data_IF_342201669204
#
_entry.id   IF_342201669204
#
_cell.length_a   1.000
_cell.length_b   1.000
_cell.length_c   1.000
_cell.angle_alpha   90.00
_cell.angle_beta   90.00
_cell.angle_gamma   90.00
#
_symmetry.space_group_name_H-M   'P 1'
#
loop_
_entity.id
_entity.type
_entity.pdbx_description
1 polymer ?
#
# COMPACT_ATOMS: atom_id res chain seq x y z
N UNK A 1 43.81 25.88 29.41
CA UNK A 1 44.37 24.66 28.87
C UNK A 1 42.81 24.02 28.38
N UNK A 2 43.08 23.48 26.79
CA UNK A 2 42.30 22.98 26.02
C UNK A 2 42.48 21.78 26.93
N UNK A 3 41.19 20.95 26.51
CA UNK A 3 40.50 19.34 26.76
C UNK A 3 39.36 19.16 25.81
N UNK A 4 39.89 19.35 24.53
CA UNK A 4 38.46 18.88 23.53
C UNK A 4 37.77 17.32 24.24
N UNK A 5 36.69 17.04 24.20
CA UNK A 5 35.61 16.27 23.80
C UNK A 5 34.89 16.38 22.67
N UNK A 6 35.59 14.79 21.91
CA UNK A 6 35.11 14.60 20.65
C UNK A 6 33.43 14.46 20.72
N UNK A 7 32.93 14.72 19.57
CA UNK A 7 31.57 14.97 19.74
C UNK A 7 31.40 13.43 18.37
N UNK A 8 31.02 12.30 19.40
CA UNK A 8 30.57 11.16 18.24
C UNK A 8 29.53 11.53 17.98
N UNK A 9 29.24 11.62 16.06
CA UNK A 9 28.32 11.47 15.54
C UNK A 9 27.94 9.91 15.27
N UNK A 10 26.73 9.75 16.24
CA UNK A 10 25.72 8.58 15.93
C UNK A 10 25.31 8.63 14.37
N UNK A 11 25.96 8.02 13.39
CA UNK A 11 25.74 7.77 12.33
C UNK A 11 24.53 6.09 12.61
N UNK A 12 23.09 6.40 12.17
CA UNK A 12 22.33 5.09 12.09
C UNK A 12 22.27 5.02 10.89
N UNK A 13 22.93 4.25 10.95
CA UNK A 13 23.08 3.54 9.13
C UNK A 13 22.13 2.07 9.70
N UNK A 14 21.43 1.74 8.58
CA UNK A 14 20.73 1.04 8.14
C UNK A 14 20.53 -0.36 9.14
N UNK A 15 19.24 -1.10 9.52
CA UNK A 15 19.35 -2.06 9.53
C UNK A 15 17.81 -2.50 9.18
N UNK A 16 17.65 -3.83 8.23
CA UNK A 16 16.64 -4.44 7.71
C UNK A 16 15.36 -4.29 8.43
N UNK A 17 14.13 -3.38 8.57
CA UNK A 17 13.02 -4.36 9.20
C UNK A 17 12.53 -5.31 8.17
N UNK A 18 12.69 -6.40 9.50
CA UNK A 18 12.46 -8.12 9.10
C UNK A 18 10.92 -7.60 8.90
N UNK A 19 10.71 -8.34 7.21
CA UNK A 19 9.35 -8.46 6.59
C UNK A 19 8.43 -9.09 7.79
N UNK A 20 7.20 -8.10 7.83
CA UNK A 20 6.20 -8.45 8.75
C UNK A 20 5.22 -8.84 7.39
N UNK A 21 5.37 -10.94 7.94
CA UNK A 21 4.10 -11.84 7.91
C UNK A 21 2.55 -11.05 8.11
N UNK A 22 1.87 -10.24 7.83
CA UNK A 22 0.60 -10.03 8.37
C UNK A 22 -0.16 -10.96 8.15
N UNK A 23 -0.31 -12.45 8.61
CA UNK A 23 -1.36 -13.36 9.45
C UNK A 23 -1.50 -13.26 10.95
N UNK A 24 -2.24 -13.02 11.31
CA UNK A 24 -2.96 -13.37 12.63
C UNK A 24 -1.46 -13.45 13.73
N UNK A 25 -0.75 -12.82 14.47
CA UNK A 25 -0.16 -12.77 15.72
C UNK A 25 0.00 -11.28 16.17
N UNK A 26 -0.61 -11.14 17.42
CA UNK A 26 -0.34 -10.29 18.12
C UNK A 26 1.20 -9.97 18.26
N UNK A 27 1.54 -8.65 18.75
CA UNK A 27 2.59 -8.38 18.73
C UNK A 27 3.34 -9.01 20.27
N UNK A 28 4.45 -9.98 19.74
CA UNK A 28 4.56 -11.30 20.97
C UNK A 28 5.06 -10.66 22.47
N UNK A 29 4.81 -11.25 23.76
CA UNK A 29 5.26 -10.05 24.72
C UNK A 29 7.06 -9.66 24.72
N UNK A 30 7.51 -10.84 23.87
CA UNK A 30 9.13 -11.29 23.55
C UNK A 30 9.50 -9.79 22.65
N UNK A 31 8.87 -9.54 21.86
CA UNK A 31 8.91 -8.10 20.67
C UNK A 31 8.86 -6.76 21.69
N UNK A 32 7.70 -6.70 22.22
CA UNK A 32 7.51 -5.84 23.14
C UNK A 32 9.02 -5.40 24.61
N UNK A 33 9.57 -6.43 25.15
CA UNK A 33 10.23 -6.42 25.96
C UNK A 33 11.75 -6.38 24.97
N UNK A 34 11.55 -6.97 24.14
CA UNK A 34 13.08 -6.18 23.30
C UNK A 34 13.09 -4.86 22.97
N UNK A 35 11.54 -3.92 22.98
CA UNK A 35 11.37 -2.86 22.84
C UNK A 35 12.13 -1.94 23.94
N UNK A 36 11.30 -2.55 25.33
CA UNK A 36 12.00 -1.82 26.81
C UNK A 36 13.31 -1.60 27.25
N UNK A 37 13.65 -2.54 27.03
CA UNK A 37 15.45 -2.40 26.44
C UNK A 37 15.81 -1.48 26.33
N UNK A 38 15.74 -0.76 24.80
CA UNK A 38 16.04 -0.23 24.28
C UNK A 38 15.49 1.44 24.00
N UNK A 39 14.39 1.57 25.02
CA UNK A 39 13.11 2.63 25.34
C UNK A 39 13.05 2.24 26.74
N UNK A 40 14.04 2.65 27.98
CA UNK A 40 13.44 2.53 29.16
C UNK A 40 12.25 3.19 29.86
N UNK A 41 12.51 4.47 29.16
CA UNK A 41 11.10 5.72 29.22
C UNK A 41 9.96 5.69 28.77
N UNK A 42 9.66 4.50 27.88
CA UNK A 42 8.42 3.78 27.62
C UNK A 42 7.49 3.06 28.48
N UNK A 43 8.51 2.51 29.27
CA UNK A 43 7.31 2.27 30.62
C UNK A 43 7.37 3.07 31.42
N UNK A 44 6.22 3.28 31.15
CA UNK A 44 5.37 4.50 32.54
C UNK A 44 5.23 4.23 33.57
N UNK A 45 4.27 3.43 33.33
CA UNK A 45 4.06 2.52 35.03
C UNK A 45 4.61 1.86 35.64
N UNK A 46 6.13 1.57 35.18
CA UNK A 46 7.04 1.28 36.06
C UNK A 46 7.08 -0.35 36.00
N UNK A 47 6.42 -0.85 35.42
CA UNK A 47 6.16 -2.12 35.90
C UNK A 47 7.07 -3.47 35.50
N UNK A 48 7.65 -3.06 34.22
CA UNK A 48 8.86 -3.69 33.72
C UNK A 48 8.75 -4.52 32.65
N UNK A 49 7.19 -3.91 31.95
CA UNK A 49 6.08 -4.70 30.72
C UNK A 49 5.52 -4.00 30.08
N UNK A 50 6.43 -3.40 29.16
CA UNK A 50 5.72 -2.43 27.92
C UNK A 50 4.46 -2.80 27.18
N UNK A 51 3.63 -2.32 27.43
CA UNK A 51 1.89 -2.49 27.32
C UNK A 51 2.00 -1.83 25.49
N UNK A 52 1.21 -2.31 24.94
CA UNK A 52 0.78 -1.69 23.86
C UNK A 52 0.19 -0.25 23.49
N UNK A 53 -0.70 0.10 24.57
CA UNK A 53 -0.89 1.41 24.98
C UNK A 53 0.76 2.15 24.98
N UNK A 54 1.34 1.77 25.81
CA UNK A 54 2.47 2.91 26.46
C UNK A 54 3.63 2.69 25.32
N UNK A 55 3.76 1.69 24.36
CA UNK A 55 4.28 1.96 23.33
C UNK A 55 4.19 2.90 22.44
N UNK A 56 2.54 3.21 22.38
CA UNK A 56 1.95 4.06 21.65
C UNK A 56 1.82 5.72 22.07
N UNK A 57 2.09 5.52 23.36
CA UNK A 57 1.92 6.62 24.03
C UNK A 57 3.31 7.69 23.94
N UNK A 58 4.75 6.50 24.46
CA UNK A 58 5.50 6.86 24.04
C UNK A 58 6.15 7.54 22.62
N UNK A 59 5.77 7.21 21.89
CA UNK A 59 5.76 6.97 20.02
C UNK A 59 5.48 8.51 19.99
N UNK A 60 3.98 8.30 20.49
CA UNK A 60 3.45 10.08 20.53
C UNK A 60 3.93 11.28 20.94
N UNK A 61 4.31 11.16 22.96
CA UNK A 61 5.49 11.59 23.15
C UNK A 61 6.52 12.10 22.47
N UNK A 62 7.48 11.27 21.73
CA UNK A 62 8.99 11.57 21.12
C UNK A 62 8.69 12.24 19.62
N UNK A 63 7.21 11.77 19.19
CA UNK A 63 6.76 12.81 18.33
C UNK A 63 6.69 13.99 18.38
N UNK A 64 5.94 14.85 19.32
CA UNK A 64 5.26 15.60 20.44
C UNK A 64 6.54 16.71 20.74
N UNK A 65 6.87 15.72 21.07
CA UNK A 65 8.31 16.56 21.65
C UNK A 65 9.46 17.01 20.91
N UNK A 66 9.46 16.48 19.41
CA UNK A 66 10.15 17.69 18.34
C UNK A 66 9.56 18.23 18.07
N UNK A 67 8.16 18.66 18.14
CA UNK A 67 7.43 20.11 17.27
C UNK A 67 7.26 20.93 18.43
N UNK A 68 7.64 21.18 19.68
CA UNK A 68 7.85 22.26 20.98
C UNK A 68 9.27 22.71 21.08
N UNK A 69 10.14 22.39 20.74
CA UNK A 69 11.63 22.71 20.66
C UNK A 69 11.59 24.33 19.70
N UNK A 70 11.51 25.45 20.51
CA UNK A 70 11.41 27.01 19.63
C UNK A 70 12.50 27.47 18.92
N UNK A 71 13.73 26.69 18.78
CA UNK A 71 14.65 26.99 18.67
C UNK A 71 15.37 26.47 16.73
N UNK A 72 14.53 25.50 16.29
CA UNK A 72 14.98 24.89 14.93
C UNK A 72 14.38 25.60 13.73
N UNK A 73 14.03 27.05 13.88
CA UNK A 73 13.44 27.75 12.88
C UNK A 73 14.81 27.87 11.63
N UNK A 74 15.87 27.62 12.31
CA UNK A 74 17.18 27.92 10.75
C UNK A 74 17.63 26.46 10.49
N UNK A 75 17.24 25.10 11.74
CA UNK A 75 17.24 24.37 11.00
C UNK A 75 16.21 23.28 9.97
N UNK A 76 15.10 24.01 9.94
CA UNK A 76 13.93 23.24 9.60
C UNK A 76 14.60 22.92 8.09
N UNK A 77 15.01 24.15 7.46
CA UNK A 77 15.58 24.09 5.89
C UNK A 77 16.27 22.98 5.66
N UNK A 78 17.06 22.51 6.70
CA UNK A 78 18.15 21.20 6.17
C UNK A 78 17.74 19.62 6.46
N UNK A 79 16.62 19.49 7.38
CA UNK A 79 15.45 18.52 7.44
C UNK A 79 14.76 18.43 6.58
N UNK A 80 14.43 18.47 5.38
CA UNK A 80 14.18 17.88 3.92
C UNK A 80 14.45 16.95 3.43
N UNK A 81 14.87 16.33 4.85
CA UNK A 81 15.38 14.77 3.59
C UNK A 81 13.64 13.98 3.36
N UNK A 82 13.14 14.29 2.92
CA UNK A 82 12.47 13.48 2.04
C UNK A 82 12.33 11.88 1.61
N UNK A 83 12.02 11.42 1.14
CA UNK A 83 11.90 9.90 0.61
C UNK A 83 13.07 10.18 -0.26
N UNK A 84 13.56 8.86 -0.70
CA UNK A 84 14.42 9.25 -1.32
C UNK A 84 14.23 8.75 -2.56
N UNK A 85 13.83 9.88 -3.58
CA UNK A 85 12.99 9.25 -4.73
C UNK A 85 13.83 9.08 -6.10
N UNK A 86 15.15 9.82 -5.81
CA UNK A 86 16.26 9.68 -7.25
C UNK A 86 17.18 8.44 -5.87
N UNK A 87 17.23 7.17 -6.90
CA UNK A 87 17.94 6.07 -6.56
C UNK A 87 18.79 5.73 -7.86
N UNK A 88 19.57 5.31 -7.47
CA UNK A 88 20.74 4.76 -8.28
C UNK A 88 20.20 3.01 -8.71
N UNK A 89 19.36 2.99 -9.86
CA UNK A 89 19.50 1.55 -10.64
C UNK A 89 20.58 1.60 -10.95
N UNK A 90 20.28 -0.31 -10.34
CA UNK A 90 21.91 -1.16 -10.99
C UNK A 90 21.32 -1.12 -12.47
N UNK A 91 22.81 -1.01 -13.53
CA UNK A 91 22.83 -0.88 -14.87
C UNK A 91 21.89 -2.56 -15.36
N UNK A 92 22.29 -3.53 -14.12
CA UNK A 92 21.61 -4.95 -14.47
C UNK A 92 20.01 -4.88 -14.54
N UNK A 93 19.39 -3.19 -14.93
CA UNK A 93 17.70 -3.71 -15.05
C UNK A 93 17.68 -3.24 -16.44
N UNK A 94 19.16 -3.01 -17.39
CA UNK A 94 19.00 -2.72 -19.15
C UNK A 94 19.23 -3.86 -19.75
N UNK A 95 20.04 -4.46 -18.82
CA UNK A 95 20.34 -6.11 -19.61
C UNK A 95 19.18 -7.06 -20.24
N UNK A 96 19.95 -7.52 -21.08
CA UNK A 96 18.84 -8.52 -21.45
C UNK A 96 17.87 -9.79 -20.32
N UNK A 97 19.11 -10.33 -19.08
CA UNK A 97 19.08 -10.76 -18.69
C UNK A 97 19.50 -10.98 -17.49
N UNK A 98 18.99 -11.12 -16.39
CA UNK A 98 19.50 -11.08 -14.70
C UNK A 98 20.49 -12.03 -14.57
N UNK A 99 21.44 -11.89 -13.06
CA UNK A 99 22.87 -13.00 -13.25
C UNK A 99 22.16 -14.64 -13.10
N UNK A 100 23.22 -15.24 -14.09
CA UNK A 100 22.56 -16.61 -13.93
C UNK A 100 22.20 -17.43 -12.41
N UNK A 101 22.54 -16.85 -10.91
CA UNK A 101 22.21 -16.90 -9.82
C UNK A 101 20.88 -16.36 -9.53
N UNK A 102 20.24 -15.33 -9.78
CA UNK A 102 18.92 -15.30 -9.78
C UNK A 102 17.93 -16.22 -9.35
N UNK A 103 16.92 -16.20 -8.51
CA UNK A 103 16.41 -17.45 -7.90
C UNK A 103 15.42 -17.77 -9.27
N UNK A 104 14.67 -16.33 -9.65
CA UNK A 104 13.69 -16.87 -11.17
C UNK A 104 14.23 -17.75 -12.15
N UNK A 105 15.33 -17.95 -12.01
CA UNK A 105 15.79 -18.95 -12.94
C UNK A 105 15.37 -20.14 -12.32
N UNK A 106 15.27 -20.66 -11.32
CA UNK A 106 15.33 -21.66 -10.41
C UNK A 106 14.13 -22.63 -10.63
N UNK A 107 14.01 -24.17 -10.10
CA UNK A 107 12.89 -24.80 -10.12
C UNK A 107 12.19 -24.24 -9.35
N UNK A 108 10.73 -24.64 -9.03
CA UNK A 108 9.82 -24.94 -7.38
C UNK A 108 10.48 -25.26 -6.21
N UNK A 109 10.99 -26.31 -6.62
CA UNK A 109 11.57 -27.10 -5.15
C UNK A 109 12.77 -26.09 -5.36
N UNK A 110 13.66 -25.49 -5.82
CA UNK A 110 15.09 -25.34 -5.72
C UNK A 110 14.43 -23.76 -4.59
N UNK A 111 13.54 -23.06 -5.29
CA UNK A 111 12.94 -21.78 -4.75
C UNK A 111 12.56 -22.53 -3.22
N UNK A 112 12.14 -23.71 -3.00
CA UNK A 112 11.47 -23.48 -1.73
C UNK A 112 12.74 -23.51 -0.13
N UNK A 113 13.90 -24.61 -1.13
CA UNK A 113 15.10 -24.98 -0.63
C UNK A 113 15.97 -23.61 -0.65
N UNK A 114 15.73 -23.05 -0.82
CA UNK A 114 16.63 -21.90 -1.08
C UNK A 114 15.73 -20.54 0.10
N UNK A 115 14.55 -20.81 -0.04
CA UNK A 115 13.79 -19.84 0.87
C UNK A 115 13.68 -20.41 2.77
N UNK A 116 13.31 -21.74 2.32
CA UNK A 116 13.39 -22.81 3.89
C UNK A 116 15.20 -22.03 4.48
N UNK A 117 15.76 -22.16 3.72
CA UNK A 117 17.41 -21.85 4.35
C UNK A 117 17.30 -20.23 4.86
N UNK A 118 16.99 -19.69 4.15
CA UNK A 118 17.09 -18.17 3.85
C UNK A 118 16.13 -17.75 5.15
N UNK A 119 15.46 -18.38 5.74
CA UNK A 119 14.73 -18.37 6.89
C UNK A 119 14.87 -19.21 8.06
N UNK A 120 15.39 -19.89 7.81
CA UNK A 120 15.88 -20.86 8.76
C UNK A 120 14.99 -21.56 9.57
N UNK A 121 13.64 -21.75 8.15
CA UNK A 121 13.05 -22.73 8.52
C UNK A 121 11.66 -22.02 9.92
N UNK A 122 11.62 -21.12 9.99
CA UNK A 122 10.80 -20.05 10.76
C UNK A 122 9.60 -19.52 10.59
N UNK A 123 9.69 -19.59 8.59
CA UNK A 123 8.62 -19.39 7.99
C UNK A 123 7.91 -20.70 7.24
N UNK A 124 6.23 -20.41 7.25
CA UNK A 124 6.34 -21.69 6.35
C UNK A 124 6.95 -21.18 4.79
N UNK A 125 7.42 -22.30 3.54
CA UNK A 125 8.22 -21.82 2.64
C UNK A 125 6.90 -21.46 1.59
N UNK A 126 6.07 -22.33 1.56
CA UNK A 126 5.10 -21.75 0.74
C UNK A 126 3.44 -21.86 1.60
N UNK A 127 2.97 -20.33 1.16
CA UNK A 127 1.80 -20.35 1.77
C UNK A 127 0.84 -20.35 0.43
N UNK A 128 -0.27 -21.46 0.88
CA UNK A 128 -1.09 -21.67 -0.54
C UNK A 128 -2.22 -21.67 0.15
N UNK A 129 -3.31 -21.45 -0.59
CA UNK A 129 -4.60 -21.26 0.05
C UNK A 129 -5.79 -22.62 -0.96
N UNK A 130 -6.23 -23.17 -0.59
CA UNK A 130 -7.53 -23.87 -1.09
C UNK A 130 -8.15 -22.75 -2.12
N UNK A 131 -8.89 -22.91 -3.32
CA UNK A 131 -9.54 -22.17 -4.07
C UNK A 131 -10.98 -21.65 -3.33
N UNK A 132 -11.17 -20.76 -3.14
CA UNK A 132 -12.47 -20.33 -2.47
C UNK A 132 -13.55 -20.32 -3.01
N UNK A 133 -14.91 -20.81 -2.49
CA UNK A 133 -16.18 -21.36 -2.47
C UNK A 133 -17.42 -19.83 -2.09
N UNK A 134 -16.53 -19.14 -1.87
CA UNK A 134 -17.18 -17.84 -1.04
C UNK A 134 -17.39 -16.59 -2.59
N UNK A 135 -16.58 -16.77 -3.86
CA UNK A 135 -16.20 -16.03 -4.40
C UNK A 135 -15.16 -15.19 -4.44
N UNK A 136 -14.10 -15.32 -3.14
CA UNK A 136 -13.34 -14.74 -2.36
C UNK A 136 -11.93 -14.76 -3.37
N UNK A 137 -11.05 -14.13 -4.35
CA UNK A 137 -9.77 -14.14 -4.68
C UNK A 137 -8.74 -14.17 -3.74
N UNK A 138 -7.80 -15.21 -4.06
CA UNK A 138 -6.37 -15.42 -3.58
C UNK A 138 -5.29 -14.13 -4.14
N UNK A 139 -5.21 -13.57 -3.07
CA UNK A 139 -4.81 -12.49 -3.70
C UNK A 139 -3.05 -12.34 -2.85
N UNK A 140 -2.01 -12.19 -3.83
CA UNK A 140 -0.71 -12.07 -3.80
C UNK A 140 -0.49 -10.37 -3.83
N UNK A 141 0.58 -9.48 -3.24
CA UNK A 141 0.85 -8.31 -2.84
C UNK A 141 2.12 -8.23 -2.36
N UNK A 142 2.55 -7.24 -3.14
CA UNK A 142 4.03 -6.10 -3.31
C UNK A 142 3.41 -4.47 -2.85
N UNK A 143 3.86 -4.00 -1.47
CA UNK A 143 3.60 -2.80 -2.01
C UNK A 143 4.61 -1.51 -0.35
N UNK A 144 4.05 -0.47 -0.08
CA UNK A 144 5.15 -0.17 0.60
C UNK A 144 3.69 0.90 1.66
N UNK A 145 4.12 1.31 2.59
CA UNK A 145 2.90 1.94 3.40
C UNK A 145 1.66 2.93 2.84
N UNK A 146 1.67 3.15 1.83
CA UNK A 146 0.34 3.24 1.13
C UNK A 146 -0.02 2.47 1.10
N UNK A 147 0.14 1.03 0.49
CA UNK A 147 -0.74 -0.04 0.39
C UNK A 147 -1.24 -0.91 1.55
N UNK A 148 -0.52 -0.59 2.93
CA UNK A 148 -0.98 -1.45 4.11
C UNK A 148 -1.86 -0.86 4.30
N UNK A 149 -2.52 -0.04 3.92
CA UNK A 149 -3.63 0.26 4.77
C UNK A 149 -5.05 -0.76 4.03
N UNK A 150 -4.96 -0.21 2.74
CA UNK A 150 -5.43 -0.94 2.22
C UNK A 150 -5.86 -2.91 2.54
N UNK A 151 -4.18 -3.11 2.52
CA UNK A 151 -4.17 -4.73 2.59
C UNK A 151 -4.42 -5.06 3.93
N UNK A 152 -4.67 -3.95 4.82
CA UNK A 152 -5.43 -4.36 6.64
C UNK A 152 -6.61 -4.46 6.67
N UNK A 153 -7.56 -3.65 6.03
CA UNK A 153 -8.82 -3.70 5.90
C UNK A 153 -9.66 -4.28 4.59
N UNK A 154 -9.00 -4.86 3.97
CA UNK A 154 -9.64 -5.47 2.50
C UNK A 154 -10.62 -7.16 3.86
N UNK A 155 -9.40 -7.86 4.57
CA UNK A 155 -10.13 -8.91 4.96
C UNK A 155 -11.35 -8.63 5.57
N UNK A 156 -11.26 -7.66 6.90
CA UNK A 156 -12.36 -6.93 7.41
C UNK A 156 -13.81 -6.47 6.29
N UNK A 157 -13.56 -5.97 5.46
CA UNK A 157 -14.34 -5.44 4.50
C UNK A 157 -15.27 -6.95 3.54
N UNK A 158 -14.22 -7.67 3.49
CA UNK A 158 -14.72 -8.92 2.50
C UNK A 158 -15.43 -9.99 3.19
N UNK A 159 -14.94 -9.90 4.70
CA UNK A 159 -15.92 -10.98 5.83
C UNK A 159 -16.76 -10.28 5.94
N UNK A 160 -17.29 -8.99 6.29
CA UNK A 160 -18.64 -8.14 6.04
C UNK A 160 -19.43 -8.75 4.99
N UNK A 161 -18.65 -9.02 3.83
CA UNK A 161 -19.49 -9.03 1.93
C UNK A 161 -19.75 -11.06 2.13
N UNK A 162 -19.23 -11.25 3.72
CA UNK A 162 -19.60 -12.84 3.53
C UNK A 162 -18.51 -13.34 2.74
N UNK A 163 -17.01 -13.21 3.08
CA UNK A 163 -15.80 -13.42 2.00
C UNK A 163 -14.72 -13.74 3.25
N UNK A 164 -13.94 -14.72 3.06
CA UNK A 164 -13.21 -15.35 3.88
C UNK A 164 -11.33 -14.64 2.60
N UNK A 165 -11.22 -13.69 2.63
CA UNK A 165 -9.97 -12.74 1.96
C UNK A 165 -8.70 -13.96 2.18
N UNK A 166 -8.02 -14.63 1.07
CA UNK A 166 -6.79 -15.42 1.30
C UNK A 166 -5.81 -14.21 0.93
N UNK A 167 -4.76 -13.94 1.52
CA UNK A 167 -4.14 -12.78 1.15
C UNK A 167 -2.51 -12.75 1.66
N UNK A 168 -1.61 -12.65 0.91
CA UNK A 168 -0.37 -13.02 1.32
C UNK A 168 0.27 -11.90 0.54
N UNK A 169 1.49 -10.83 1.59
CA UNK A 169 2.32 -10.18 0.85
C UNK A 169 3.64 -9.85 1.25
N UNK A 170 4.47 -9.33 0.84
CA UNK A 170 5.70 -8.68 1.10
C UNK A 170 5.57 -7.30 1.28
N UNK A 171 5.64 -6.69 2.16
CA UNK A 171 5.52 -5.06 1.95
C UNK A 171 7.02 -4.72 2.31
N UNK A 172 7.15 -2.79 2.41
CA UNK A 172 8.13 -2.73 3.05
C UNK A 172 8.28 -1.04 3.46
N UNK A 173 8.87 -0.44 3.87
CA UNK A 173 8.11 0.85 4.02
C UNK A 173 9.59 1.56 3.33
N UNK A 174 8.53 2.45 2.61
CA UNK A 174 9.24 3.21 1.50
C UNK A 174 9.85 2.76 -0.07
N UNK A 175 10.75 2.79 -0.10
CA UNK A 175 11.56 2.09 -1.34
C UNK A 175 11.45 0.61 -1.51
N UNK A 176 11.80 0.21 0.08
CA UNK A 176 11.99 -1.67 0.25
C UNK A 176 11.15 -2.12 0.29
N UNK A 177 9.34 -1.45 0.11
CA UNK A 177 8.29 -2.21 -0.42
C UNK A 177 8.14 -1.87 -2.17
N UNK A 178 9.16 -1.54 -3.02
CA UNK A 178 8.67 -1.01 -4.20
C UNK A 178 9.10 -2.38 -4.90
N UNK A 179 8.07 -2.77 -6.41
CA UNK A 179 8.50 -3.92 -6.92
C UNK A 179 10.12 -4.42 -7.49
N UNK A 180 10.56 -3.38 -7.74
CA UNK A 180 12.17 -3.25 -8.40
C UNK A 180 12.39 -3.73 -6.64
N UNK A 181 12.25 -3.69 -5.62
CA UNK A 181 13.27 -3.83 -4.75
C UNK A 181 12.84 -4.94 -4.30
N UNK A 182 11.74 -5.00 -4.08
CA UNK A 182 11.63 -6.94 -3.53
C UNK A 182 11.35 -7.87 -4.97
N UNK A 183 11.86 -7.44 -5.77
CA UNK A 183 12.70 -8.18 -6.74
C UNK A 183 13.79 -8.97 -6.86
N UNK A 184 14.78 -7.73 -6.99
CA UNK A 184 16.08 -8.09 -6.61
C UNK A 184 16.58 -8.71 -5.01
N UNK A 185 15.22 -8.27 -4.19
CA UNK A 185 15.49 -9.01 -2.78
C UNK A 185 14.95 -10.43 -2.65
N UNK A 186 13.96 -10.98 -3.49
CA UNK A 186 13.66 -12.61 -4.01
C UNK A 186 14.86 -12.86 -4.45
N UNK A 187 15.31 -12.53 -5.75
CA UNK A 187 16.54 -13.18 -6.53
C UNK A 187 17.91 -12.91 -5.55
N UNK A 188 17.79 -11.77 -4.77
CA UNK A 188 19.23 -12.09 -4.51
C UNK A 188 20.38 -12.01 -4.95
N UNK A 189 19.92 -9.88 -5.95
CA UNK A 189 20.76 -9.91 -6.76
C UNK A 189 21.47 -8.21 -6.79
N UNK A 190 22.09 -7.70 -7.43
CA UNK A 190 22.34 -6.42 -7.26
C UNK A 190 23.11 -6.27 -5.67
N UNK A 191 22.14 -5.33 -5.17
CA UNK A 191 22.56 -4.86 -3.43
C UNK A 191 22.40 -5.99 -2.61
N UNK A 192 21.72 -7.49 -3.02
CA UNK A 192 21.53 -8.45 -2.54
C UNK A 192 21.93 -9.54 -2.76
N UNK A 193 23.36 -9.66 -3.52
CA UNK A 193 23.89 -10.66 -4.59
C UNK A 193 24.25 -11.68 -3.14
N UNK A 194 23.90 -12.87 -4.04
CA UNK A 194 23.82 -14.16 -3.19
C UNK A 194 23.13 -14.23 -1.93
N UNK A 195 22.25 -13.28 -1.63
CA UNK A 195 21.59 -13.26 -0.16
C UNK A 195 19.96 -13.36 -0.75
N UNK A 196 19.31 -14.14 -1.18
CA UNK A 196 17.85 -14.58 -1.59
C UNK A 196 17.20 -14.04 -0.99
N UNK A 197 15.59 -13.77 -0.80
CA UNK A 197 14.83 -13.76 0.01
C UNK A 197 13.62 -14.39 -0.39
N UNK A 198 13.56 -15.29 -1.10
CA UNK A 198 12.06 -15.78 -1.85
C UNK A 198 10.81 -15.91 -1.85
N UNK A 199 10.22 -14.98 -0.81
CA UNK A 199 9.25 -15.08 -0.05
C UNK A 199 7.89 -15.22 -0.77
N UNK A 200 7.81 -14.10 -2.16
CA UNK A 200 6.29 -14.90 -3.07
C UNK A 200 6.96 -15.42 -4.23
N UNK A 201 8.07 -15.54 -4.86
CA UNK A 201 8.39 -16.52 -5.39
C UNK A 201 8.38 -17.61 -5.38
N UNK A 202 8.22 -18.10 -3.81
CA UNK A 202 8.27 -19.65 -3.70
C UNK A 202 7.13 -19.89 -3.74
N UNK A 203 5.91 -18.79 -2.78
CA UNK A 203 4.55 -19.20 -3.42
C UNK A 203 3.86 -19.12 -4.52
N UNK A 204 4.31 -17.99 -5.50
CA UNK A 204 3.95 -17.78 -6.89
C UNK A 204 4.12 -19.30 -7.95
N UNK A 205 5.56 -20.00 -7.53
CA UNK A 205 5.76 -21.16 -8.19
C UNK A 205 5.12 -22.81 -7.61
N UNK A 206 4.57 -22.54 -6.75
CA UNK A 206 4.30 -23.77 -5.74
C UNK A 206 2.44 -23.86 -5.46
N UNK A 207 2.11 -22.45 -5.69
CA UNK A 207 0.77 -22.25 -5.77
C UNK A 207 0.26 -21.53 -6.53
N UNK A 208 -1.20 -21.79 -6.15
CA UNK A 208 -2.24 -21.05 -7.32
C UNK A 208 -3.17 -19.80 -6.26
N UNK A 209 -2.61 -18.80 -7.69
CA UNK A 209 -2.62 -16.97 -6.94
C UNK A 209 -4.22 -16.72 -8.43
N UNK A 210 -5.08 -16.16 -7.77
CA UNK A 210 -6.00 -15.79 -8.57
C UNK A 210 -5.84 -14.07 -9.14
N UNK A 211 -5.03 -12.99 -8.79
CA UNK A 211 -4.85 -11.70 -7.83
C UNK A 211 -3.33 -11.56 -7.87
N UNK A 212 -2.44 -11.09 -8.70
CA UNK A 212 -1.23 -9.98 -7.60
C UNK A 212 -1.39 -8.73 -7.66
N UNK A 213 -1.18 -7.71 -6.52
CA UNK A 213 -1.76 -5.99 -6.60
C UNK A 213 -0.21 -5.60 -5.97
N UNK A 214 0.16 -4.57 -7.01
CA UNK A 214 1.21 -3.69 -6.90
C UNK A 214 0.97 -2.27 -6.21
N UNK A 215 1.89 -2.11 -5.67
CA UNK A 215 1.78 -0.32 -5.03
C UNK A 215 2.95 0.37 -5.82
N UNK A 216 2.63 1.37 -6.50
CA UNK A 216 3.50 2.69 -7.35
C UNK A 216 4.49 2.71 -6.61
N UNK A 217 5.52 3.19 -7.00
CA UNK A 217 6.63 3.83 -6.70
C UNK A 217 7.59 5.04 -7.16
N UNK A 218 8.04 5.65 -6.75
CA UNK A 218 8.83 7.20 -7.64
C UNK A 218 9.58 6.43 -8.52
N UNK A 219 9.44 7.18 -9.78
CA UNK A 219 10.04 6.88 -10.90
C UNK A 219 10.55 4.99 -11.30
N UNK A 220 9.03 4.45 -10.97
CA UNK A 220 8.91 3.37 -11.53
C UNK A 220 9.06 3.53 -12.90
N UNK A 221 9.64 1.66 -13.58
CA UNK A 221 9.48 1.37 -15.22
C UNK A 221 8.74 0.52 -15.31
N UNK A 222 8.29 -0.11 -16.53
CA UNK A 222 7.10 -1.40 -16.79
C UNK A 222 8.09 -2.46 -16.25
N UNK A 223 9.44 -2.17 -16.62
CA UNK A 223 10.40 -3.62 -16.13
C UNK A 223 10.58 -3.98 -15.01
N UNK A 224 10.05 -3.38 -13.90
CA UNK A 224 9.94 -3.28 -12.12
C UNK A 224 9.01 -4.24 -12.09
N UNK A 225 7.77 -4.24 -12.88
CA UNK A 225 6.50 -5.02 -12.85
C UNK A 225 6.85 -6.35 -13.63
N UNK A 226 6.78 -6.12 -15.01
CA UNK A 226 6.92 -7.08 -15.68
C UNK A 226 7.73 -8.38 -15.74
N UNK A 227 8.73 -8.03 -15.11
CA UNK A 227 9.48 -9.26 -14.19
C UNK A 227 8.52 -9.99 -13.15
N UNK A 228 7.98 -9.43 -12.69
CA UNK A 228 6.90 -9.97 -11.59
C UNK A 228 5.77 -10.62 -12.15
N UNK A 229 5.55 -10.06 -14.01
CA UNK A 229 4.39 -10.68 -14.07
C UNK A 229 4.55 -12.18 -14.91
N UNK A 230 5.83 -11.63 -15.28
CA UNK A 230 6.21 -12.82 -16.39
C UNK A 230 6.27 -13.80 -15.47
N UNK A 231 6.88 -13.73 -14.49
CA UNK A 231 6.98 -15.42 -13.51
C UNK A 231 5.69 -15.43 -12.70
N UNK A 232 4.67 -14.53 -12.38
CA UNK A 232 3.69 -15.52 -12.10
C UNK A 232 2.52 -16.18 -13.59
N UNK A 233 2.77 -15.33 -14.46
CA UNK A 233 1.88 -16.01 -15.71
C UNK A 233 2.76 -17.47 -15.77
N UNK A 234 3.88 -17.59 -15.79
CA UNK A 234 4.73 -18.83 -15.76
C UNK A 234 3.80 -20.19 -14.94
N UNK A 235 3.43 -19.67 -13.98
CA UNK A 235 2.73 -20.42 -13.36
C UNK A 235 1.64 -20.54 -12.46
N UNK A 236 0.76 -19.31 -13.27
CA UNK A 236 -0.48 -18.93 -12.58
C UNK A 236 -1.33 -18.48 -13.97
N UNK A 237 -1.61 -19.01 -14.95
CA UNK A 237 -1.66 -18.49 -16.13
C UNK A 237 -3.05 -17.52 -16.58
N UNK A 238 -4.08 -17.82 -15.73
CA UNK A 238 -4.91 -17.07 -15.01
C UNK A 238 -4.98 -15.64 -14.61
N UNK A 239 -3.97 -15.68 -13.82
CA UNK A 239 -3.74 -14.49 -13.18
C UNK A 239 -4.08 -12.96 -13.42
N UNK A 240 -4.46 -11.68 -12.62
CA UNK A 240 -4.59 -10.75 -13.15
C UNK A 240 -3.73 -9.94 -11.94
N UNK A 241 -3.79 -8.85 -12.90
CA UNK A 241 -2.47 -7.50 -12.28
C UNK A 241 -3.13 -6.41 -11.83
N UNK A 242 -3.11 -6.00 -10.74
CA UNK A 242 -3.96 -5.02 -10.62
C UNK A 242 -2.42 -3.58 -9.87
N UNK A 243 -2.67 -2.84 -10.58
CA UNK A 243 -1.77 -1.74 -9.79
C UNK A 243 -2.43 -0.42 -8.90
N UNK A 244 -1.65 -0.05 -8.27
CA UNK A 244 -2.52 1.10 -7.63
C UNK A 244 -1.87 1.82 -8.17
N UNK A 245 -2.37 3.54 -8.43
CA UNK A 245 -2.04 4.52 -9.12
C UNK A 245 -1.45 5.33 -7.67
N UNK A 246 -2.06 4.75 -6.67
CA UNK A 246 -1.71 6.24 -5.33
C UNK A 246 -2.07 7.65 -5.81
N UNK A 247 -2.31 8.21 -4.91
CA UNK A 247 -3.07 9.81 -4.80
C UNK A 247 -2.08 11.01 -5.13
N UNK A 248 -2.80 11.80 -5.58
CA UNK A 248 -1.93 13.63 -5.22
C UNK A 248 -1.23 13.91 -4.30
N UNK A 249 0.11 14.33 -4.39
CA UNK A 249 0.55 14.79 -3.24
C UNK A 249 1.08 16.14 -3.37
N UNK A 250 1.55 16.57 -2.37
CA UNK A 250 1.61 18.01 -1.83
C UNK A 250 3.21 18.64 -2.34
N UNK A 251 3.95 16.84 -3.00
CA UNK A 251 5.28 17.57 -3.66
C UNK A 251 5.06 18.01 -4.89
N UNK A 252 3.64 17.89 -5.84
CA UNK A 252 3.59 18.41 -6.93
C UNK A 252 3.16 19.60 -6.93
N UNK A 253 2.84 20.38 -5.94
CA UNK A 253 2.84 21.51 -5.75
C UNK A 253 4.26 22.50 -5.95
N UNK A 254 5.46 21.73 -5.22
CA UNK A 254 6.89 22.08 -5.27
C UNK A 254 6.72 22.80 -3.82
N UNK A 255 5.97 24.08 -3.54
CA UNK A 255 6.06 24.03 -2.22
C UNK A 255 4.70 24.18 -1.60
N UNK A 256 4.04 24.05 0.00
CA UNK A 256 3.00 24.08 0.46
C UNK A 256 2.51 25.32 0.19
N UNK A 257 0.99 25.54 -0.40
CA UNK A 257 -0.02 26.58 -0.31
C UNK A 257 0.06 27.01 0.98
N UNK A 258 -0.43 28.72 1.40
CA UNK A 258 -0.28 29.01 2.97
C UNK A 258 -1.83 28.61 3.71
N UNK A 259 -2.74 27.84 2.71
CA UNK A 259 -4.11 27.53 3.32
C UNK A 259 -4.47 26.91 2.29
N UNK A 260 -5.61 25.75 3.58
CA UNK A 260 -6.09 24.98 2.65
C UNK A 260 -7.15 25.51 1.34
N UNK A 261 -7.92 26.70 1.70
CA UNK A 261 -8.70 27.20 0.53
C UNK A 261 -7.67 27.68 -0.72
N UNK A 262 -6.46 27.16 -0.91
CA UNK A 262 -6.30 26.64 -2.08
C UNK A 262 -6.39 25.65 -2.99
N UNK A 263 -7.00 24.39 -2.40
CA UNK A 263 -7.68 23.14 -2.96
C UNK A 263 -8.74 23.46 -3.42
N UNK A 264 -9.03 24.48 -4.29
CA UNK A 264 -10.17 24.18 -4.88
C UNK A 264 -10.52 22.83 -6.15
N UNK A 265 -11.86 22.34 -6.21
CA UNK A 265 -11.82 21.19 -6.98
C UNK A 265 -10.89 21.38 -8.31
N UNK A 266 -11.14 22.34 -9.29
CA UNK A 266 -10.09 22.47 -10.07
C UNK A 266 -8.73 22.43 -9.94
N UNK A 267 -8.05 22.66 -8.86
CA UNK A 267 -6.61 22.93 -8.64
C UNK A 267 -6.58 21.12 -8.09
N UNK A 268 -7.45 20.18 -7.57
CA UNK A 268 -7.75 19.06 -7.03
C UNK A 268 -7.62 17.72 -8.49
N UNK A 269 -8.56 18.11 -9.56
CA UNK A 269 -8.63 17.73 -10.36
C UNK A 269 -7.34 17.98 -11.72
N UNK A 270 -7.14 19.25 -11.45
CA UNK A 270 -5.71 19.24 -12.56
C UNK A 270 -4.60 18.31 -11.22
N UNK A 271 -4.21 18.40 -9.97
CA UNK A 271 -3.40 17.45 -9.51
C UNK A 271 -3.75 15.87 -9.67
N UNK A 272 -4.55 15.33 -9.69
CA UNK A 272 -5.13 14.13 -10.58
C UNK A 272 -4.64 13.42 -11.73
N UNK A 273 -5.52 14.75 -12.83
CA UNK A 273 -5.24 14.89 -14.05
C UNK A 273 -3.86 14.36 -13.98
N UNK A 274 -2.49 15.74 -13.57
CA UNK A 274 -1.27 14.98 -13.77
C UNK A 274 -0.50 14.01 -13.23
N UNK A 275 -1.32 13.33 -11.70
CA UNK A 275 -0.86 11.99 -11.32
C UNK A 275 -1.09 11.13 -11.99
N UNK A 276 -2.15 10.98 -13.19
CA UNK A 276 -2.86 10.10 -13.92
C UNK A 276 -1.83 9.64 -15.17
N UNK A 277 -1.72 10.71 -15.37
CA UNK A 277 -0.24 10.83 -16.93
C UNK A 277 0.71 10.02 -16.50
N UNK A 278 1.45 10.55 -15.17
CA UNK A 278 2.48 10.02 -15.01
C UNK A 278 2.61 8.71 -14.87
N UNK A 279 1.21 7.99 -14.21
CA UNK A 279 1.33 6.79 -13.90
C UNK A 279 0.76 6.02 -15.27
N UNK A 280 0.36 6.63 -16.42
CA UNK A 280 0.15 5.91 -17.79
C UNK A 280 1.61 5.77 -18.32
N UNK A 281 2.58 6.99 -18.03
CA UNK A 281 4.27 5.77 -18.07
C UNK A 281 4.04 4.80 -18.04
N UNK A 282 4.19 4.53 -17.19
CA UNK A 282 4.50 3.01 -16.57
C UNK A 282 3.44 2.07 -17.12
N UNK A 283 1.77 2.17 -17.31
CA UNK A 283 0.82 1.49 -17.54
C UNK A 283 0.90 1.12 -18.77
N UNK A 284 0.91 1.92 -19.81
CA UNK A 284 0.73 1.77 -21.10
C UNK A 284 1.42 0.64 -21.71
N UNK A 285 2.70 0.67 -21.35
CA UNK A 285 3.79 -1.00 -22.10
C UNK A 285 3.03 -2.04 -21.32
N UNK A 286 2.53 -1.92 -20.43
CA UNK A 286 2.30 -3.21 -19.69
C UNK A 286 1.03 -3.54 -20.18
N UNK A 287 -0.28 -2.83 -19.91
CA UNK A 287 -0.82 -3.00 -21.10
C UNK A 287 -0.83 -3.93 -21.95
N UNK A 288 0.31 -3.01 -23.16
CA UNK A 288 0.08 -3.55 -24.26
C UNK A 288 0.87 -4.50 -24.06
N UNK A 289 1.49 -5.24 -23.39
CA UNK A 289 2.28 -6.25 -23.01
C UNK A 289 1.96 -7.61 -22.52
N UNK A 290 0.56 -7.41 -21.37
CA UNK A 290 -0.34 -8.34 -21.07
C UNK A 290 -1.63 -7.90 -21.06
N UNK A 291 -2.32 -8.28 -22.21
CA UNK A 291 -3.29 -7.44 -23.14
C UNK A 291 -4.69 -8.00 -21.95
N UNK A 292 -6.07 -7.85 -21.32
CA UNK A 292 -6.39 -8.38 -20.69
C UNK A 292 -6.00 -9.03 -19.37
N UNK A 293 -5.15 -8.27 -18.98
CA UNK A 293 -5.09 -8.74 -17.23
C UNK A 293 -4.37 -8.20 -16.70
N UNK A 294 -3.93 -6.50 -17.20
CA UNK A 294 -3.59 -5.43 -16.25
C UNK A 294 -4.98 -4.60 -15.62
N UNK A 295 -4.79 -4.13 -14.57
CA UNK A 295 -5.95 -3.84 -14.26
C UNK A 295 -5.34 -2.50 -13.24
N UNK A 296 -5.92 -1.05 -13.03
CA UNK A 296 -6.03 -0.32 -12.07
C UNK A 296 -6.64 -0.05 -10.98
N UNK A 297 -6.03 -0.09 -9.84
CA UNK A 297 -6.87 0.20 -8.61
C UNK A 297 -6.59 1.51 -8.46
N UNK A 298 -7.67 2.24 -8.56
CA UNK A 298 -8.20 3.77 -8.72
C UNK A 298 -8.23 4.51 -7.40
N UNK A 299 -6.77 4.79 -6.62
CA UNK A 299 -6.40 4.89 -5.25
C UNK A 299 -6.69 6.41 -5.54
N UNK A 300 -6.22 6.84 -7.00
CA UNK A 300 -6.14 8.34 -6.87
C UNK A 300 -7.32 9.05 -6.60
N UNK A 301 -8.19 8.56 -7.64
CA UNK A 301 -9.45 9.16 -7.97
C UNK A 301 -10.43 8.76 -6.66
N UNK A 302 -10.51 7.87 -6.42
CA UNK A 302 -11.12 8.48 -4.68
C UNK A 302 -10.60 8.99 -3.69
N UNK A 303 -9.55 9.15 -4.10
CA UNK A 303 -9.01 10.60 -2.76
C UNK A 303 -9.50 11.68 -3.50
N UNK A 304 -9.23 11.97 -4.63
CA UNK A 304 -9.63 13.01 -5.43
C UNK A 304 -10.83 13.64 -5.34
N UNK A 305 -12.02 12.27 -5.08
CA UNK A 305 -13.34 12.52 -4.88
C UNK A 305 -13.84 12.65 -3.85
N UNK A 306 -13.14 12.29 -2.89
CA UNK A 306 -12.53 12.50 -1.43
C UNK A 306 -12.62 14.12 -0.80
N UNK A 307 -11.61 14.32 -1.14
CA UNK A 307 -11.01 15.53 -1.26
C UNK A 307 -12.39 16.58 -1.75
N UNK A 308 -12.62 16.39 -3.17
CA UNK A 308 -13.55 17.31 -3.45
C UNK A 308 -15.06 17.63 -2.49
N UNK A 309 -15.44 16.39 -2.09
CA UNK A 309 -16.62 16.07 -0.97
C UNK A 309 -16.25 17.06 -0.13
N UNK A 310 -14.98 16.83 0.56
CA UNK A 310 -14.30 17.76 1.74
C UNK A 310 -14.68 19.48 1.83
N UNK A 311 -14.41 19.75 -0.21
CA UNK A 311 -14.44 21.15 0.10
C UNK A 311 -15.51 21.63 0.07
N UNK A 312 -16.67 20.40 -0.47
CA UNK A 312 -18.08 20.99 -0.57
C UNK A 312 -18.69 20.90 1.07
N UNK A 313 -17.74 20.58 1.89
CA UNK A 313 -18.30 20.60 3.35
C UNK A 313 -19.12 19.06 3.59
N UNK A 314 -19.10 18.22 2.56
CA UNK A 314 -19.93 17.19 2.53
C UNK A 314 -19.04 15.59 3.39
N UNK A 315 -18.22 16.05 3.78
CA UNK A 315 -17.67 14.51 4.72
C UNK A 315 -17.86 15.04 6.21
N UNK A 316 -18.87 13.82 6.89
CA UNK A 316 -18.97 14.73 7.92
C UNK A 316 -17.52 14.02 9.06
N UNK A 317 -17.12 14.64 10.38
CA UNK A 317 -16.58 14.70 11.30
C UNK A 317 -15.05 14.68 10.42
N UNK A 318 -14.70 15.22 9.53
CA UNK A 318 -13.11 15.42 8.51
C UNK A 318 -13.42 16.64 8.90
N UNK A 319 -11.93 17.15 9.32
CA UNK A 319 -11.99 18.89 9.84
C UNK A 319 -10.64 19.39 9.25
N UNK A 320 -10.05 18.37 7.92
CA UNK A 320 -8.99 19.13 7.21
C UNK A 320 -8.77 18.68 6.00
N UNK A 321 -7.74 18.86 4.94
CA UNK A 321 -7.41 18.35 3.65
C UNK A 321 -5.64 17.43 4.09
N UNK A 322 -5.25 18.76 4.16
CA UNK A 322 -3.66 18.44 4.58
C UNK A 322 -3.75 18.72 6.42
N UNK A 323 -3.32 17.80 7.27
CA UNK A 323 -2.84 18.15 8.76
C UNK A 323 -1.76 19.49 8.52
N UNK A 324 -0.62 19.13 7.36
CA UNK A 324 0.68 19.61 7.58
C UNK A 324 0.08 21.10 7.52
N UNK A 325 -0.88 21.49 6.80
CA UNK A 325 -1.10 22.79 6.47
C UNK A 325 -2.28 23.49 7.02
N UNK A 326 -3.49 22.33 7.35
CA UNK A 326 -4.94 23.10 8.36
C UNK A 326 -4.61 22.64 9.55
N UNK A 327 -3.42 21.89 10.12
CA UNK A 327 -3.14 21.39 11.71
C UNK A 327 -4.42 21.05 12.11
N UNK A 328 -5.40 20.30 11.58
CA UNK A 328 -6.48 19.49 12.00
C UNK A 328 -6.30 17.95 12.12
N UNK A 329 -6.58 17.50 13.52
CA UNK A 329 -6.15 16.13 13.65
C UNK A 329 -6.75 15.15 12.41
N UNK A 330 -8.56 15.18 12.09
CA UNK A 330 -8.81 14.71 11.49
C UNK A 330 -9.09 15.12 10.02
N UNK A 331 -7.82 14.85 9.59
CA UNK A 331 -7.72 15.53 8.12
C UNK A 331 -7.48 14.41 7.27
N UNK A 332 -7.76 14.15 6.02
CA UNK A 332 -7.41 13.12 4.80
C UNK A 332 -6.08 12.71 4.81
N UNK A 333 -4.94 13.49 4.96
CA UNK A 333 -3.73 13.55 4.71
C UNK A 333 -2.91 13.55 6.17
N UNK A 334 -2.18 13.12 6.95
CA UNK A 334 -1.88 13.23 8.31
C UNK A 334 -0.81 13.55 8.23
N UNK A 335 0.20 13.72 6.73
CA UNK A 335 1.41 13.87 7.01
C UNK A 335 2.22 15.13 5.87
N UNK A 336 3.28 15.20 5.50
CA UNK A 336 3.94 15.78 4.44
C UNK A 336 3.61 15.07 3.01
N UNK A 337 4.12 13.65 3.46
CA UNK A 337 4.07 12.74 2.11
C UNK A 337 3.10 12.46 1.92
N UNK A 338 1.63 12.65 2.44
CA UNK A 338 0.84 11.99 1.87
C UNK A 338 -0.38 11.16 2.61
N UNK A 339 0.37 10.41 3.57
CA UNK A 339 -0.42 9.09 4.25
C UNK A 339 -1.43 9.61 4.88
N UNK A 340 -2.48 8.47 4.56
CA UNK A 340 -3.71 8.53 5.37
C UNK A 340 -4.25 8.69 6.75
N UNK A 341 -4.79 10.01 6.99
CA UNK A 341 -5.38 10.50 7.99
C UNK A 341 -6.44 9.34 8.67
N UNK A 342 -6.79 9.69 9.73
CA UNK A 342 -7.43 8.27 10.59
C UNK A 342 -8.80 8.09 9.98
N UNK A 343 -8.96 6.97 9.56
CA UNK A 343 -10.13 6.27 9.23
C UNK A 343 -10.43 6.29 7.71
N UNK A 344 -9.28 6.99 7.08
CA UNK A 344 -9.41 6.87 5.52
C UNK A 344 -8.92 5.73 4.83
N UNK A 345 -7.99 4.76 5.91
CA UNK A 345 -7.86 3.23 5.27
C UNK A 345 -8.81 2.65 4.88
N UNK A 346 -9.95 3.02 5.30
CA UNK A 346 -11.33 2.19 4.84
C UNK A 346 -11.70 2.43 3.61
N UNK A 347 -11.60 3.40 3.40
CA UNK A 347 -11.68 3.86 1.95
C UNK A 347 -10.83 3.69 0.82
N UNK A 348 -9.43 3.35 0.88
CA UNK A 348 -8.69 2.58 0.15
C UNK A 348 -9.17 1.15 0.40
N UNK A 349 -9.19 0.58 1.53
CA UNK A 349 -9.99 -0.80 1.61
C UNK A 349 -11.04 -1.32 0.75
N UNK A 350 -12.14 -0.19 0.33
CA UNK A 350 -13.46 -0.02 -0.05
C UNK A 350 -12.69 -0.24 -1.70
N UNK A 351 -11.61 0.64 -2.32
CA UNK A 351 -10.81 0.77 -3.45
C UNK A 351 -11.03 -0.30 -3.92
N UNK A 352 -9.85 -1.35 -3.00
CA UNK A 352 -9.15 -2.81 -3.39
C UNK A 352 -10.63 -3.70 -3.30
N UNK A 353 -11.22 -3.88 -2.73
CA UNK A 353 -12.47 -4.53 -2.32
C UNK A 353 -13.70 -3.87 -4.07
N UNK A 354 -13.88 -3.36 -4.03
CA UNK A 354 -14.42 -2.86 -5.48
C UNK A 354 -13.97 -3.22 -6.65
N UNK A 355 -12.68 -3.02 -7.05
CA UNK A 355 -11.85 -3.55 -8.00
C UNK A 355 -11.18 -4.82 -8.29
N UNK A 356 -11.24 -5.38 -6.88
CA UNK A 356 -11.03 -7.46 -7.02
C UNK A 356 -12.08 -7.78 -7.14
N UNK A 357 -13.27 -7.44 -6.45
CA UNK A 357 -13.99 -8.36 -6.70
C UNK A 357 -15.50 -7.78 -7.98
N UNK A 358 -15.37 -6.64 -8.38
CA UNK A 358 -16.38 -5.83 -9.42
C UNK A 358 -17.88 -5.70 -8.92
N UNK A 359 -17.59 -5.46 -7.20
CA UNK A 359 -19.07 -5.37 -6.46
C UNK A 359 -18.71 -3.75 -5.63
N UNK A 360 -20.20 -3.46 -5.80
CA UNK A 360 -19.78 -2.21 -4.84
C UNK A 360 -20.35 -2.29 -3.75
N UNK A 361 -19.33 -1.79 -2.56
CA UNK A 361 -19.33 -1.91 -1.05
C UNK A 361 -20.62 -1.23 -0.30
N UNK A 362 -21.02 -0.37 -1.28
CA UNK A 362 -22.78 -0.39 -0.83
C UNK A 362 -23.61 -1.45 -0.54
N UNK A 363 -23.14 -2.75 -1.38
CA UNK A 363 -23.86 -4.00 -1.16
C UNK A 363 -24.14 -4.50 0.09
N UNK A 364 -22.29 -4.11 0.51
CA UNK A 364 -22.75 -4.62 2.05
C UNK A 364 -23.27 -4.00 3.07
N UNK A 365 -24.72 -5.28 3.62
CA UNK A 365 -25.36 -4.85 4.45
C UNK A 365 -24.83 -5.56 5.71
N UNK A 366 -23.43 -6.14 6.45
CA UNK A 366 -23.45 -6.32 7.54
C UNK A 366 -22.29 -5.40 7.66
N UNK A 367 -22.45 -4.82 9.02
CA UNK A 367 -21.60 -3.88 9.94
C UNK A 367 -19.94 -4.44 9.45
N UNK A 368 -19.01 -3.53 9.24
CA UNK A 368 -17.67 -3.77 9.16
C UNK A 368 -16.48 -3.59 10.46
N UNK A 369 -16.10 -4.60 10.91
CA UNK A 369 -15.67 -4.46 11.86
C UNK A 369 -14.26 -4.12 11.39
N UNK A 370 -13.79 -3.16 11.49
CA UNK A 370 -12.58 -2.46 11.16
C UNK A 370 -11.45 -2.35 13.26
N UNK A 371 -12.14 -2.66 13.88
CA UNK A 371 -11.29 -2.48 15.20
C UNK A 371 -11.30 -0.97 15.74
N UNK A 372 -10.28 -0.83 16.92
CA UNK A 372 -10.34 0.52 17.27
C UNK A 372 -11.21 1.15 18.00
N UNK A 373 -11.39 2.60 17.45
CA UNK A 373 -12.44 3.45 18.00
C UNK A 373 -13.48 3.55 16.73
N UNK A 374 -14.63 3.11 17.32
CA UNK A 374 -15.89 2.83 17.21
C UNK A 374 -16.92 4.44 16.78
N UNK A 375 -16.20 5.37 17.32
CA UNK A 375 -16.73 6.48 17.28
C UNK A 375 -16.65 7.05 16.07
N UNK A 376 -15.41 6.76 15.16
CA UNK A 376 -14.93 7.64 14.19
C UNK A 376 -14.23 6.23 13.12
N UNK A 377 -14.53 6.49 11.52
CA UNK A 377 -15.40 6.90 11.27
C UNK A 377 -16.76 6.71 11.48
N UNK A 378 -17.71 7.84 11.62
CA UNK A 378 -19.27 7.44 11.79
C UNK A 378 -19.73 7.18 10.49
N UNK A 379 -21.05 6.34 10.46
CA UNK A 379 -21.64 5.29 9.68
C UNK A 379 -21.91 6.11 8.53
N UNK A 380 -22.36 7.67 8.69
CA UNK A 380 -22.18 8.78 7.45
C UNK A 380 -21.17 8.32 6.44
N UNK A 381 -20.05 9.04 7.52
CA UNK A 381 -18.69 8.97 6.33
C UNK A 381 -18.62 7.70 6.26
N UNK A 382 -18.65 6.38 6.36
CA UNK A 382 -18.06 4.89 6.19
C UNK A 382 -19.36 4.71 4.72
N UNK A 383 -20.40 5.06 4.70
CA UNK A 383 -21.55 4.95 3.44
C UNK A 383 -21.02 6.52 2.54
N UNK A 384 -20.27 7.18 2.98
CA UNK A 384 -19.70 8.34 1.87
C UNK A 384 -18.56 7.37 1.19
N UNK A 385 -17.30 6.47 1.94
CA UNK A 385 -16.55 6.04 1.51
C UNK A 385 -17.02 4.96 0.60
N UNK A 386 -18.40 4.64 0.63
CA UNK A 386 -18.22 3.34 -0.25
C UNK A 386 -18.38 3.55 -1.35
N UNK A 387 -19.65 4.88 -1.62
CA UNK A 387 -19.92 5.39 -2.54
C UNK A 387 -18.79 6.02 -3.51
N UNK A 388 -17.95 6.91 -2.87
CA UNK A 388 -16.60 7.20 -3.59
C UNK A 388 -16.15 6.18 -3.87
N UNK A 389 -15.62 5.28 -3.49
CA UNK A 389 -14.87 3.82 -4.02
C UNK A 389 -15.63 3.34 -4.87
N UNK A 390 -17.02 3.08 -5.11
CA UNK A 390 -17.50 2.36 -6.30
C UNK A 390 -17.36 3.20 -6.96
N UNK A 391 -17.73 4.81 -7.26
CA UNK A 391 -17.41 5.90 -8.55
C UNK A 391 -16.40 5.86 -8.71
N UNK A 392 -15.17 5.86 -7.91
CA UNK A 392 -13.88 5.28 -8.55
C UNK A 392 -13.41 4.06 -9.47
N UNK A 393 -14.01 3.37 -8.88
CA UNK A 393 -13.91 2.12 -9.75
C UNK A 393 -14.41 1.64 -10.61
N UNK A 394 -15.92 1.84 -11.13
CA UNK A 394 -16.86 1.86 -12.07
C UNK A 394 -16.48 2.79 -13.30
N UNK A 395 -16.39 3.89 -12.48
CA UNK A 395 -15.78 5.07 -13.60
C UNK A 395 -14.59 5.23 -14.32
N UNK A 396 -13.51 4.51 -13.80
CA UNK A 396 -12.50 4.25 -14.22
C UNK A 396 -12.05 3.42 -15.31
N UNK A 397 -11.43 4.10 -16.71
CA UNK A 397 -11.06 3.16 -17.75
C UNK A 397 -10.43 1.99 -17.50
N UNK A 398 -9.77 1.52 -16.70
CA UNK A 398 -8.87 0.77 -16.61
C UNK A 398 -9.12 -0.07 -15.26
N UNK A 399 -10.09 0.19 -14.47
CA UNK A 399 -10.64 -0.49 -13.43
C UNK A 399 -10.93 -2.36 -13.58
N UNK A 400 -11.61 -2.64 -15.02
CA UNK A 400 -11.88 -3.57 -15.51
C UNK A 400 -13.39 -3.72 -14.87
N UNK A 401 -13.71 -2.52 -14.69
CA UNK A 401 -15.28 -2.93 -13.61
C UNK A 401 -16.38 -1.91 -14.65
N UNK A 402 -16.94 -2.01 -15.22
CA UNK A 402 -18.79 -1.59 -15.60
C UNK A 402 -19.52 -1.49 -14.98
N UNK A 403 -20.24 -0.40 -14.72
CA UNK A 403 -22.12 -0.74 -13.92
C UNK A 403 -22.64 -0.08 -14.91
N UNK A 404 -23.24 -0.69 -15.88
CA UNK A 404 -24.25 -0.15 -16.96
C UNK A 404 -25.57 0.31 -16.68
N UNK A 405 -25.83 -0.96 -15.71
CA UNK A 405 -27.36 -1.36 -15.33
C UNK A 405 -27.59 -0.18 -14.13
N UNK A 406 -26.27 -0.22 -13.06
CA UNK A 406 -26.44 0.72 -11.85
C UNK A 406 -26.48 0.11 -11.18
N UNK A 407 -26.80 -1.25 -10.88
CA UNK A 407 -26.81 -2.17 -10.00
C UNK A 407 -25.71 -2.50 -8.78
N UNK A 408 -24.46 -1.59 -9.22
CA UNK A 408 -23.66 -2.08 -8.26
C UNK A 408 -22.94 -3.23 -8.21
N UNK A 409 -22.60 -4.04 -9.90
CA UNK A 409 -22.39 -5.44 -9.95
C UNK A 409 -21.49 -5.32 -11.56
N UNK A 410 -20.26 -5.89 -11.47
CA UNK A 410 -19.57 -5.36 -12.69
C UNK A 410 -19.99 -6.33 -13.98
N UNK A 411 -20.42 -5.52 -14.91
CA UNK A 411 -21.17 -5.87 -16.37
C UNK A 411 -20.21 -6.38 -17.87
N UNK A 412 -18.90 -6.17 -17.00
CA UNK A 412 -18.10 -6.58 -18.76
C UNK A 412 -17.60 -7.84 -18.42
N UNK A 413 -18.25 -8.79 -18.60
CA UNK A 413 -18.68 -10.02 -18.55
C UNK A 413 -19.71 -10.48 -18.86
N UNK A 414 -21.18 -9.17 -18.80
CA UNK A 414 -22.25 -9.77 -19.72
C UNK A 414 -22.27 -10.01 -21.07
N UNK A 415 -22.91 -10.70 -21.93
CA UNK A 415 -22.87 -11.00 -23.15
C UNK A 415 -23.81 -9.77 -23.59
N UNK A 416 -23.49 -8.94 -24.81
CA UNK A 416 -24.15 -7.91 -24.97
C UNK A 416 -25.77 -8.04 -25.33
N UNK A 417 -26.76 -7.59 -24.69
CA UNK A 417 -28.02 -7.92 -24.95
C UNK A 417 -28.00 -7.53 -26.18
N UNK A 418 -28.51 -8.70 -26.69
CA UNK A 418 -28.74 -8.48 -28.57
C UNK A 418 -30.44 -7.77 -28.13
N UNK A 419 -30.43 -6.69 -28.48
CA UNK A 419 -31.54 -5.55 -28.10
C UNK A 419 -32.24 -6.11 -29.96
N UNK A 420 -33.43 -7.38 -29.68
CA UNK A 420 -34.17 -7.67 -31.00
C UNK A 420 -34.76 -6.37 -31.30
N UNK A 421 -33.79 -5.97 -32.98
CA UNK A 421 -35.45 -5.35 -33.67
C UNK A 421 -36.68 -5.59 -33.99
N UNK A 422 -37.43 -5.05 -33.36
CA UNK A 422 -39.06 -5.53 -33.16
C UNK A 422 -38.71 -5.32 -34.89
N UNK A 423 -39.43 -5.75 -36.12
CA UNK A 423 -39.72 -5.22 -37.36
C UNK A 423 -41.67 -5.13 -37.03
#
# INVERSE_FOLDING_TARGET
MKLAASLIAVVLLGLPVSSVTFGQESLSATRLQQLLKRFPAADANGDGVLSKEEAIAYRNQVSAGIAQGGKGQANWRKSTQGIKRNFKVNPGWDLERFPEHAVCYKTPAEINAIFTKATSGKQPAVVSFPKPNDGAVRVIGIGHSFMVPGYRTLPAISRAAGMTQPLYTHVGGGMTGSARYKWEQENGIFDFDGKPVPKLLCSIANADWDAMVFGPYYNDRAAYYSCWMDFCVRYNPDIKFYLSDAWPQLEQLGENPPSEAFFTEEVLDRMGKEKRGTHHETLDPLLKAYPGKVFVLPTSDAMVLAAKHFVRGEMPGIEGLHRVIGKKERSLWKDQLGHLGPGLERLEGYVFYAALYGQSPERIENAVEFGGDTSFPSPELDRMFRKIAWRAVAEHPFSGVIDQDGDGINDSQKAPVVVGSQD
#
